data_IF_803325929843
#
_entry.id   IF_803325929843
#
_cell.length_a   1.000
_cell.length_b   1.000
_cell.length_c   1.000
_cell.angle_alpha   90.00
_cell.angle_beta   90.00
_cell.angle_gamma   90.00
#
_symmetry.space_group_name_H-M   'P 1'
#
loop_
_entity.id
_entity.type
_entity.pdbx_description
1 polymer ?
#
# COMPACT_ATOMS: atom_id res chain seq x y z
N UNK A 1 -29.86 -12.35 8.93
CA UNK A 1 -29.44 -13.06 7.20
C UNK A 1 -28.91 -12.57 7.00
N UNK A 2 -27.74 -12.47 6.25
CA UNK A 2 -26.87 -12.11 5.26
C UNK A 2 -27.66 -12.15 4.01
N UNK A 3 -27.52 -10.61 3.48
CA UNK A 3 -28.21 -10.70 1.93
C UNK A 3 -27.37 -11.31 1.18
N UNK A 4 -27.99 -12.30 -0.26
CA UNK A 4 -26.80 -13.02 -1.67
C UNK A 4 -26.08 -12.05 -1.86
N UNK A 5 -24.60 -12.54 -1.40
CA UNK A 5 -23.20 -12.39 -2.11
C UNK A 5 -23.28 -11.83 -3.34
N UNK A 6 -23.66 -10.32 -3.95
CA UNK A 6 -23.15 -10.01 -5.19
C UNK A 6 -22.00 -10.66 -5.33
N UNK A 7 -21.76 -11.68 -6.33
CA UNK A 7 -20.35 -12.04 -6.85
C UNK A 7 -19.71 -10.96 -7.00
N UNK A 8 -18.19 -10.91 -6.26
CA UNK A 8 -17.58 -9.93 -7.16
C UNK A 8 -17.18 -10.16 -8.11
N UNK A 9 -16.65 -8.54 -9.02
CA UNK A 9 -17.02 -8.46 -10.31
C UNK A 9 -15.62 -7.11 -10.33
N UNK A 10 -14.91 -7.28 -11.44
CA UNK A 10 -14.02 -6.07 -11.61
C UNK A 10 -15.09 -4.86 -12.40
N UNK A 11 -14.62 -3.60 -11.68
CA UNK A 11 -15.60 -2.87 -12.24
C UNK A 11 -14.41 -2.40 -13.18
N UNK A 12 -15.74 -1.43 -14.14
CA UNK A 12 -14.67 -0.69 -15.19
C UNK A 12 -15.10 1.01 -14.88
N UNK A 13 -15.05 2.17 -15.75
CA UNK A 13 -14.90 3.25 -15.96
C UNK A 13 -16.54 3.45 -15.08
N UNK A 14 -17.59 2.88 -16.20
CA UNK A 14 -18.93 3.01 -15.89
C UNK A 14 -19.46 2.63 -14.61
N UNK A 15 -18.88 1.36 -14.21
CA UNK A 15 -19.18 0.43 -13.20
C UNK A 15 -18.81 1.43 -12.16
N UNK A 16 -17.83 2.09 -11.88
CA UNK A 16 -16.79 2.81 -10.80
C UNK A 16 -18.42 4.08 -10.98
N UNK A 17 -18.42 5.07 -11.97
CA UNK A 17 -20.18 5.82 -11.64
C UNK A 17 -20.88 5.70 -11.14
N UNK A 18 -21.52 4.13 -11.72
CA UNK A 18 -22.36 4.07 -10.57
C UNK A 18 -22.38 3.42 -9.45
N UNK A 19 -21.59 2.87 -9.07
CA UNK A 19 -20.72 2.20 -7.56
C UNK A 19 -20.74 3.87 -6.99
N UNK A 20 -20.04 4.98 -7.05
CA UNK A 20 -19.61 5.99 -6.33
C UNK A 20 -21.55 6.56 -6.10
N UNK A 21 -21.87 6.45 -7.53
CA UNK A 21 -23.42 7.49 -7.46
C UNK A 21 -24.37 6.81 -6.35
N UNK A 22 -23.96 4.94 -6.22
CA UNK A 22 -25.31 4.46 -5.19
C UNK A 22 -24.45 5.20 -3.46
N UNK A 23 -23.49 5.58 -3.60
CA UNK A 23 -22.83 5.89 -2.32
C UNK A 23 -23.14 7.28 -2.17
N UNK A 24 -24.27 7.55 -1.27
CA UNK A 24 -24.24 9.25 -0.88
C UNK A 24 -23.50 10.03 -0.52
N UNK A 25 -22.52 9.14 0.53
CA UNK A 25 -21.12 10.52 0.55
C UNK A 25 -20.70 10.60 -0.19
N UNK A 26 -20.34 9.92 -1.16
CA UNK A 26 -19.20 9.73 -1.84
C UNK A 26 -19.48 10.54 -3.08
N UNK A 27 -21.37 10.78 -3.60
CA UNK A 27 -21.53 11.27 -4.61
C UNK A 27 -21.72 13.18 -4.00
N UNK A 28 -22.05 12.63 -2.77
CA UNK A 28 -21.77 14.30 -2.55
C UNK A 28 -20.35 14.82 -2.09
N UNK A 29 -19.43 14.32 -2.04
CA UNK A 29 -17.89 14.75 -2.21
C UNK A 29 -17.91 14.74 -3.63
N UNK A 30 -18.01 14.39 -4.55
CA UNK A 30 -17.88 14.52 -6.23
C UNK A 30 -18.78 15.57 -6.53
N UNK A 31 -19.65 15.64 -5.84
CA UNK A 31 -21.02 17.08 -5.96
C UNK A 31 -21.37 16.62 -7.45
N UNK A 32 -22.67 17.84 -8.08
CA UNK A 32 -23.19 17.78 -9.46
C UNK A 32 -24.11 16.32 -9.36
N UNK A 33 -23.89 15.65 -10.44
CA UNK A 33 -24.53 14.46 -11.53
C UNK A 33 -23.88 13.50 -11.85
N UNK A 34 -24.12 12.43 -11.76
CA UNK A 34 -22.74 11.30 -12.11
C UNK A 34 -22.38 11.23 -13.72
N UNK A 35 -23.11 11.87 -14.49
CA UNK A 35 -23.14 12.42 -16.08
C UNK A 35 -22.14 13.36 -16.04
N UNK A 36 -21.94 14.23 -14.98
CA UNK A 36 -21.08 14.85 -15.16
C UNK A 36 -19.85 15.29 -14.51
N UNK A 37 -19.61 13.54 -14.12
CA UNK A 37 -18.18 13.32 -13.17
C UNK A 37 -17.01 12.46 -14.34
N UNK A 38 -15.90 12.74 -14.45
CA UNK A 38 -14.57 12.24 -14.93
C UNK A 38 -14.64 11.26 -14.16
N UNK A 39 -14.63 10.12 -14.82
CA UNK A 39 -13.97 8.73 -14.43
C UNK A 39 -12.70 8.21 -15.15
N UNK A 40 -11.51 8.15 -14.69
CA UNK A 40 -10.27 7.34 -15.82
C UNK A 40 -10.11 6.34 -14.47
N UNK A 41 -9.16 5.12 -15.54
CA UNK A 41 -8.36 4.26 -14.58
C UNK A 41 -7.22 5.09 -14.66
N UNK A 42 -6.54 4.65 -13.82
CA UNK A 42 -4.78 4.74 -13.41
C UNK A 42 -3.87 3.79 -13.61
N UNK A 43 -3.07 3.80 -14.57
CA UNK A 43 -2.92 1.92 -14.90
C UNK A 43 -1.49 1.32 -14.15
N UNK A 44 -0.82 2.13 -13.14
CA UNK A 44 0.19 1.91 -12.51
C UNK A 44 0.63 1.10 -11.37
N UNK A 45 -0.61 0.31 -11.29
CA UNK A 45 -1.14 -0.31 -10.40
C UNK A 45 -0.65 -1.50 -10.51
N UNK A 46 -0.01 -2.55 -10.17
CA UNK A 46 0.20 -4.37 -10.60
C UNK A 46 -1.06 -5.26 -9.66
N UNK A 47 -1.80 -4.72 -8.56
CA UNK A 47 -2.29 -5.30 -7.96
C UNK A 47 -3.54 -4.76 -7.56
N UNK A 48 -4.00 -3.91 -7.79
CA UNK A 48 -5.51 -3.34 -7.94
C UNK A 48 -6.06 -2.57 -9.29
N UNK A 49 -6.96 -2.49 -9.34
CA UNK A 49 -7.40 -1.78 -10.26
C UNK A 49 -7.76 -0.38 -9.74
N UNK A 50 -7.44 0.30 -10.20
CA UNK A 50 -7.16 1.77 -9.70
C UNK A 50 -8.04 3.13 -10.63
N UNK A 51 -8.98 3.69 -9.99
CA UNK A 51 -9.50 4.93 -10.90
C UNK A 51 -9.67 6.04 -9.98
N UNK A 52 -9.90 7.27 -11.15
CA UNK A 52 -9.81 8.59 -10.37
C UNK A 52 -11.57 8.80 -10.45
N UNK A 53 -11.88 9.59 -9.90
CA UNK A 53 -13.35 9.44 -10.40
C UNK A 53 -13.73 11.43 -9.72
N UNK A 54 -13.46 12.20 -10.42
CA UNK A 54 -13.99 13.28 -10.64
C UNK A 54 -14.97 14.35 -10.62
N UNK A 55 -15.41 14.87 -9.62
CA UNK A 55 -16.84 15.83 -9.79
C UNK A 55 -16.55 17.91 -9.50
N UNK A 56 -17.69 18.37 -9.92
CA UNK A 56 -17.32 19.52 -9.55
C UNK A 56 -17.04 20.14 -8.46
N UNK A 57 -16.97 19.41 -6.83
CA UNK A 57 -17.09 19.22 -5.80
C UNK A 57 -15.71 18.58 -5.03
N UNK A 58 -14.86 18.25 -5.70
CA UNK A 58 -14.16 17.37 -5.69
C UNK A 58 -14.21 15.92 -6.19
N UNK A 59 -13.05 14.99 -5.68
CA UNK A 59 -13.18 13.67 -6.16
C UNK A 59 -12.43 12.88 -5.33
N UNK A 60 -12.58 11.41 -5.48
CA UNK A 60 -12.07 10.61 -4.87
C UNK A 60 -11.45 9.27 -5.66
N UNK A 61 -10.11 8.68 -4.89
CA UNK A 61 -9.37 7.44 -5.87
C UNK A 61 -9.99 6.26 -4.89
N UNK A 62 -10.73 5.44 -5.93
CA UNK A 62 -10.97 4.23 -5.92
C UNK A 62 -10.25 2.82 -6.08
N UNK A 63 -9.60 2.21 -5.45
CA UNK A 63 -8.97 1.16 -6.15
C UNK A 63 -9.64 -0.24 -5.24
N UNK A 64 -9.68 -1.17 -6.04
CA UNK A 64 -10.50 -2.82 -6.58
C UNK A 64 -9.33 -3.74 -6.68
N UNK A 65 -9.28 -4.39 -6.00
CA UNK A 65 -8.33 -5.65 -5.72
C UNK A 65 -8.56 -6.67 -6.70
N UNK A 66 -7.76 -7.10 -7.27
CA UNK A 66 -7.73 -8.46 -8.34
C UNK A 66 -7.10 -9.79 -7.86
N UNK A 67 -7.86 -10.69 -8.37
CA UNK A 67 -7.32 -11.91 -7.69
C UNK A 67 -6.48 -12.85 -7.98
N UNK A 68 -5.36 -11.60 -8.89
CA UNK A 68 -3.78 -12.01 -9.39
C UNK A 68 -3.18 -10.67 -9.96
N UNK A 69 -2.10 -10.93 -10.03
CA UNK A 69 -1.03 -9.84 -10.22
C UNK A 69 -1.54 -9.43 -12.32
N UNK A 70 -1.37 -7.99 -12.30
CA UNK A 70 -1.68 -7.96 -13.50
C UNK A 70 -0.97 -8.58 -15.03
N UNK A 71 0.38 -8.51 -14.18
CA UNK A 71 1.11 -8.53 -15.48
C UNK A 71 1.97 -10.07 -15.42
N UNK A 72 1.74 -10.63 -14.06
CA UNK A 72 1.57 -11.85 -14.21
C UNK A 72 0.27 -12.70 -14.00
N UNK A 73 -0.96 -12.72 -14.49
CA UNK A 73 -2.17 -13.61 -14.21
C UNK A 73 -2.54 -15.23 -13.89
N UNK A 74 -1.02 -15.50 -13.49
CA UNK A 74 -0.28 -16.88 -13.11
C UNK A 74 -0.35 -16.97 -11.69
N UNK A 75 0.12 -15.78 -10.76
CA UNK A 75 0.27 -15.44 -9.69
C UNK A 75 -0.78 -14.93 -8.50
N UNK A 76 -1.52 -15.63 -8.33
CA UNK A 76 -3.09 -15.33 -8.16
C UNK A 76 -3.22 -14.57 -6.04
N UNK A 77 -3.54 -13.47 -5.92
CA UNK A 77 -3.22 -12.97 -5.38
C UNK A 77 -5.04 -12.85 -3.91
N UNK A 78 -4.75 -12.70 -2.63
CA UNK A 78 -6.10 -13.08 -2.30
C UNK A 78 -6.60 -10.96 -2.33
N UNK A 79 -7.94 -11.21 -2.17
CA UNK A 79 -8.80 -9.97 -2.63
C UNK A 79 -8.66 -9.27 -1.58
N UNK A 80 -9.18 -9.82 0.01
CA UNK A 80 -8.95 -9.63 1.35
C UNK A 80 -7.84 -8.57 1.82
N UNK A 81 -6.90 -8.60 0.82
CA UNK A 81 -5.77 -7.60 1.35
C UNK A 81 -5.93 -6.26 1.32
N UNK A 82 -7.20 -5.72 0.46
CA UNK A 82 -7.88 -4.34 0.64
C UNK A 82 -8.30 -3.95 2.07
N UNK A 83 -9.12 -5.09 2.66
CA UNK A 83 -9.33 -4.85 4.20
C UNK A 83 -7.59 -4.53 4.57
N UNK A 84 -6.91 -5.07 4.24
CA UNK A 84 -5.75 -4.57 5.48
C UNK A 84 -5.32 -3.17 5.33
N UNK A 85 -5.24 -2.48 4.22
CA UNK A 85 -5.21 -0.95 3.52
C UNK A 85 -5.69 -0.49 4.09
N UNK A 86 -7.55 -0.70 3.92
CA UNK A 86 -8.49 0.02 4.73
C UNK A 86 -8.34 0.16 6.09
N UNK A 87 -8.32 -1.25 6.88
CA UNK A 87 -7.58 -0.97 8.52
C UNK A 87 -6.23 -0.65 8.74
N UNK A 88 -5.48 -0.24 7.96
CA UNK A 88 -4.02 0.25 7.96
C UNK A 88 -4.29 1.94 8.53
N UNK A 89 -4.81 2.58 6.91
CA UNK A 89 -5.27 3.45 6.89
C UNK A 89 -6.10 3.96 7.80
N UNK A 90 -7.33 3.51 8.61
CA UNK A 90 -7.92 4.20 9.96
C UNK A 90 -6.89 3.59 11.03
N UNK A 91 -6.21 3.13 11.83
CA UNK A 91 -5.11 2.92 12.14
C UNK A 91 -4.13 4.26 12.15
N UNK A 92 -3.67 4.66 11.03
CA UNK A 92 -2.89 5.65 11.55
C UNK A 92 -3.14 7.04 10.81
N UNK A 93 -4.16 7.30 9.93
CA UNK A 93 -4.91 8.75 9.70
C UNK A 93 -5.00 9.56 10.43
N UNK A 94 -5.71 9.35 11.91
CA UNK A 94 -5.52 10.07 12.67
C UNK A 94 -4.11 10.63 13.58
N UNK A 95 -3.13 9.56 13.42
CA UNK A 95 -2.13 10.50 13.81
C UNK A 95 -0.66 10.94 12.77
N UNK A 96 -1.78 10.90 11.36
CA UNK A 96 -0.61 11.28 10.62
C UNK A 96 -1.34 12.09 9.31
N UNK A 97 -2.40 12.76 9.53
CA UNK A 97 -3.52 12.92 8.64
C UNK A 97 -3.28 13.97 7.09
N UNK A 98 -2.22 14.68 7.50
CA UNK A 98 -1.70 15.52 6.93
C UNK A 98 -0.33 14.93 5.73
N UNK A 99 -0.15 13.20 6.06
CA UNK A 99 1.09 12.50 5.33
C UNK A 99 0.82 11.45 5.01
N UNK A 100 -0.27 10.79 4.89
CA UNK A 100 -1.39 9.63 4.38
C UNK A 100 -3.00 10.27 4.20
N UNK A 101 -3.49 9.10 3.18
CA UNK A 101 -4.91 9.43 2.64
C UNK A 101 -5.90 9.18 3.63
N UNK A 102 -7.42 9.91 3.37
CA UNK A 102 -8.03 9.20 4.13
C UNK A 102 -8.89 7.76 3.63
N UNK A 103 -9.48 7.41 4.56
CA UNK A 103 -10.17 5.73 4.42
C UNK A 103 -11.58 6.55 3.81
N UNK A 104 -12.14 6.63 3.17
CA UNK A 104 -13.66 7.27 2.86
C UNK A 104 -14.31 6.21 2.94
N UNK A 105 -14.05 5.16 2.24
CA UNK A 105 -15.18 4.02 2.31
C UNK A 105 -14.68 2.54 1.96
N UNK A 106 -15.11 1.83 2.71
CA UNK A 106 -14.48 0.32 2.23
C UNK A 106 -15.82 -0.60 2.13
N UNK A 107 -15.55 -1.63 0.75
CA UNK A 107 -16.72 -2.46 0.24
C UNK A 107 -15.86 -3.76 0.51
N UNK A 108 -16.63 -4.74 1.75
CA UNK A 108 -15.62 -5.84 2.29
C UNK A 108 -16.38 -7.16 1.13
N UNK A 109 -17.41 -6.65 0.27
CA UNK A 109 -17.63 -8.05 -0.72
C UNK A 109 -17.49 -7.50 -1.98
N UNK A 110 -17.08 -6.36 -2.65
CA UNK A 110 -16.57 -5.97 -3.95
C UNK A 110 -14.71 -5.83 -3.79
N UNK A 111 -14.35 -5.69 -2.51
CA UNK A 111 -13.00 -5.49 -2.29
C UNK A 111 -12.39 -4.08 -2.60
N UNK A 112 -13.28 -2.97 -2.38
CA UNK A 112 -13.15 -2.24 -3.31
C UNK A 112 -12.81 -1.12 -1.75
N UNK A 113 -12.07 -0.39 -2.10
CA UNK A 113 -11.36 0.96 -1.37
C UNK A 113 -11.67 2.02 -1.64
N UNK A 114 -12.00 3.12 -1.12
CA UNK A 114 -12.56 4.10 -1.40
C UNK A 114 -11.26 5.26 -0.24
N UNK A 115 -10.27 5.98 -1.49
CA UNK A 115 -9.85 7.16 -0.77
C UNK A 115 -9.99 8.28 -1.15
N UNK A 116 -9.42 9.82 -0.41
CA UNK A 116 -8.93 11.05 -0.87
C UNK A 116 -8.42 10.95 -2.31
N UNK A 117 -8.69 11.92 -3.48
CA UNK A 117 -7.99 11.96 -4.35
C UNK A 117 -6.63 12.87 -4.29
N UNK A 118 -5.85 12.63 -5.04
CA UNK A 118 -4.08 13.62 -4.61
C UNK A 118 -4.82 14.27 -5.90
N UNK A 119 -5.42 15.08 -6.32
CA UNK A 119 -5.22 15.75 -7.72
C UNK A 119 -3.96 16.49 -7.28
N UNK A 120 -3.26 16.44 -8.60
CA UNK A 120 -2.07 17.06 -8.56
C UNK A 120 -0.93 16.75 -8.55
N UNK A 121 -1.11 15.94 -7.46
CA UNK A 121 0.60 15.04 -7.01
C UNK A 121 0.92 13.61 -7.96
N UNK A 122 2.14 13.77 -7.92
CA UNK A 122 2.95 12.86 -8.98
C UNK A 122 3.67 11.79 -8.11
N UNK A 123 3.77 10.56 -8.35
CA UNK A 123 4.62 9.43 -7.74
C UNK A 123 6.28 10.42 -7.36
N UNK A 124 6.51 9.76 -6.36
CA UNK A 124 7.88 10.16 -6.16
C UNK A 124 9.00 9.86 -7.15
N UNK A 125 9.11 8.34 -6.94
CA UNK A 125 9.80 7.40 -8.19
C UNK A 125 9.84 9.01 -9.51
N UNK A 126 8.99 9.07 -10.13
CA UNK A 126 8.38 9.72 -11.51
C UNK A 126 8.88 11.27 -11.19
N UNK A 127 8.29 12.00 -10.00
CA UNK A 127 8.82 12.99 -9.78
C UNK A 127 11.18 12.91 -9.86
N UNK A 128 11.46 12.21 -9.55
CA UNK A 128 12.69 11.74 -8.97
C UNK A 128 13.46 11.83 -10.67
N UNK A 129 13.13 10.96 -11.10
CA UNK A 129 13.26 10.63 -12.40
C UNK A 129 13.42 12.04 -14.01
N UNK A 130 12.54 13.21 -13.12
CA UNK A 130 12.56 14.05 -14.26
C UNK A 130 13.31 14.72 -13.60
N UNK A 131 13.79 14.89 -12.14
CA UNK A 131 14.95 16.03 -11.96
C UNK A 131 14.46 16.58 -10.42
N UNK A 132 15.36 17.47 -10.12
CA UNK A 132 15.28 17.61 -8.33
C UNK A 132 13.74 17.60 -8.07
N UNK A 133 13.95 16.92 -6.46
CA UNK A 133 12.51 17.48 -5.58
C UNK A 133 12.85 17.65 -4.62
N UNK A 134 11.72 18.82 -4.06
CA UNK A 134 11.61 19.48 -2.66
C UNK A 134 12.69 18.14 -1.40
N UNK A 135 13.75 19.01 -1.02
CA UNK A 135 14.03 18.25 -0.24
C UNK A 135 13.45 17.89 1.19
N UNK A 136 12.80 18.55 1.55
CA UNK A 136 11.73 18.47 2.67
C UNK A 136 10.89 17.24 2.59
N UNK A 137 10.80 16.69 0.99
CA UNK A 137 10.13 15.40 1.66
C UNK A 137 10.68 14.29 2.48
N UNK A 138 11.95 14.35 2.19
CA UNK A 138 12.58 13.48 3.15
C UNK A 138 11.99 13.97 4.61
N UNK A 139 12.10 14.78 5.24
CA UNK A 139 11.64 15.48 6.64
C UNK A 139 10.08 15.20 6.63
N UNK A 140 9.32 14.86 5.88
CA UNK A 140 7.83 14.55 5.91
C UNK A 140 7.94 12.54 5.84
N UNK A 141 8.57 12.30 4.80
CA UNK A 141 8.62 10.59 5.48
C UNK A 141 8.86 10.62 6.50
N UNK A 142 10.02 10.84 7.04
CA UNK A 142 10.54 10.69 8.66
C UNK A 142 9.46 10.94 9.67
N UNK A 143 8.82 12.03 9.31
CA UNK A 143 7.87 12.15 10.60
C UNK A 143 6.57 11.27 10.38
N UNK A 144 6.08 10.81 9.45
CA UNK A 144 5.34 9.73 9.00
C UNK A 144 5.75 8.10 9.79
N UNK A 145 6.87 7.85 9.17
CA UNK A 145 7.33 7.07 10.10
C UNK A 145 7.34 6.66 11.06
N UNK A 146 7.92 8.06 12.03
CA UNK A 146 7.62 8.32 13.27
C UNK A 146 7.08 8.71 14.40
N UNK A 147 5.93 8.91 13.51
CA UNK A 147 4.01 8.97 14.12
C UNK A 147 3.26 8.03 14.23
N UNK A 148 3.25 7.45 12.69
CA UNK A 148 2.61 6.78 12.52
C UNK A 148 2.81 5.04 13.59
N UNK A 149 4.43 4.84 13.40
CA UNK A 149 5.04 3.62 14.20
C UNK A 149 5.32 3.93 15.78
N UNK A 150 4.96 5.37 16.20
CA UNK A 150 4.80 5.21 17.82
C UNK A 150 3.68 5.37 18.06
N UNK A 151 3.15 5.86 17.35
CA UNK A 151 1.15 6.01 17.74
C UNK A 151 0.33 4.42 17.82
N UNK A 152 1.46 3.68 17.35
CA UNK A 152 0.68 2.24 16.98
C UNK A 152 1.49 0.84 18.07
N UNK A 153 2.42 1.97 18.76
CA UNK A 153 3.07 1.13 19.32
C UNK A 153 3.09 0.45 20.69
N UNK A 154 3.59 -0.27 21.89
CA UNK A 154 3.26 -0.27 23.29
C UNK A 154 3.29 0.88 24.29
N UNK A 155 4.32 1.89 23.38
CA UNK A 155 4.99 3.64 24.29
C UNK A 155 3.78 4.34 24.18
N UNK A 156 2.84 4.02 23.26
CA UNK A 156 1.73 5.10 23.46
C UNK A 156 0.02 4.53 23.41
N UNK A 157 0.01 3.71 23.42
CA UNK A 157 -1.13 2.99 23.22
C UNK A 157 -1.44 1.43 24.08
N UNK A 158 -2.81 1.55 25.37
CA UNK A 158 -2.95 0.65 25.69
C UNK A 158 -2.41 -0.99 25.80
N UNK A 159 -2.42 -2.26 26.13
CA UNK A 159 -1.69 -3.55 25.85
C UNK A 159 -2.67 -4.19 25.03
N UNK A 160 -3.86 -4.33 25.42
CA UNK A 160 -5.24 -4.76 24.83
C UNK A 160 -5.65 -4.02 23.40
N UNK A 161 -5.28 -2.83 23.07
CA UNK A 161 -5.48 -2.41 21.78
C UNK A 161 -4.21 -2.58 20.86
N UNK A 162 -3.08 -2.93 21.10
CA UNK A 162 -2.14 -3.17 20.63
C UNK A 162 -2.39 -4.23 20.49
N UNK A 163 -2.77 -5.52 21.19
CA UNK A 163 -2.64 -6.71 21.03
C UNK A 163 -3.78 -6.97 19.88
N UNK A 164 -5.40 -6.56 20.38
CA UNK A 164 -6.29 -6.98 19.03
C UNK A 164 -5.62 -6.11 17.31
N UNK A 165 -4.96 -5.20 17.45
CA UNK A 165 -4.12 -4.48 16.32
C UNK A 165 -3.12 -5.53 16.03
N UNK A 166 -2.37 -6.67 16.31
CA UNK A 166 -1.45 -7.34 16.10
C UNK A 166 -2.27 -8.56 15.50
N UNK A 167 -3.24 -9.20 16.20
CA UNK A 167 -4.12 -9.89 15.82
C UNK A 167 -4.68 -9.97 14.94
N UNK A 168 -5.39 -8.92 14.49
CA UNK A 168 -5.94 -8.37 13.14
C UNK A 168 -4.74 -8.33 11.72
N UNK A 169 -3.84 -7.95 12.32
CA UNK A 169 -2.94 -7.56 11.08
C UNK A 169 -1.74 -8.83 10.43
N UNK A 170 -1.58 -9.63 11.54
CA UNK A 170 -1.03 -11.07 12.02
C UNK A 170 -1.64 -11.67 10.70
N UNK A 171 -3.32 -11.72 10.31
CA UNK A 171 -3.65 -12.30 9.41
C UNK A 171 -3.63 -11.61 7.46
N UNK A 172 -2.65 -11.07 7.89
CA UNK A 172 -2.02 -10.25 6.34
C UNK A 172 -0.77 -11.49 6.24
N UNK A 173 -1.15 -12.49 5.87
CA UNK A 173 0.04 -13.74 5.92
C UNK A 173 0.52 -14.00 4.39
N UNK A 174 -0.47 -13.68 3.70
CA UNK A 174 0.04 -13.48 1.93
C UNK A 174 1.04 -12.67 1.41
N UNK A 175 0.77 -11.30 2.32
CA UNK A 175 1.83 -10.29 1.57
C UNK A 175 2.74 -9.74 2.47
N UNK A 176 2.91 -10.43 3.36
CA UNK A 176 3.92 -10.48 4.45
C UNK A 176 4.61 -11.93 4.17
N UNK A 177 4.27 -12.79 3.63
CA UNK A 177 5.42 -14.02 3.05
C UNK A 177 5.92 -13.32 1.93
N UNK A 178 4.82 -12.67 1.34
CA UNK A 178 5.71 -11.59 -0.09
C UNK A 178 7.09 -11.05 0.40
N UNK A 179 6.55 -10.28 1.29
CA UNK A 179 7.65 -9.49 1.61
C UNK A 179 9.17 -10.07 2.06
N UNK A 180 8.77 -11.47 3.18
CA UNK A 180 9.98 -12.35 3.25
C UNK A 180 10.16 -13.06 2.18
N UNK A 181 9.92 -13.27 0.98
CA UNK A 181 10.63 -13.97 -0.23
C UNK A 181 10.99 -12.73 -1.07
N UNK A 182 10.09 -11.36 -1.36
CA UNK A 182 10.91 -10.78 -2.66
C UNK A 182 12.30 -10.39 -1.72
N UNK A 183 12.31 -9.69 -0.53
CA UNK A 183 13.18 -8.82 0.33
C UNK A 183 14.13 -10.03 1.28
N UNK A 184 14.08 -10.95 1.62
CA UNK A 184 14.81 -11.35 2.65
C UNK A 184 15.35 -13.05 2.22
N UNK A 185 14.93 -13.36 0.81
CA UNK A 185 15.14 -14.74 0.23
C UNK A 185 15.62 -14.43 -0.95
N UNK A 186 14.44 -14.37 -1.78
CA UNK A 186 15.33 -14.33 -3.32
C UNK A 186 16.37 -14.04 -3.92
N UNK A 187 16.72 -12.57 -3.41
CA UNK A 187 17.99 -11.94 -3.68
C UNK A 187 19.43 -12.78 -3.82
N UNK A 188 19.40 -13.56 -2.43
CA UNK A 188 20.16 -14.04 -1.67
C UNK A 188 20.35 -15.37 -2.34
N UNK A 189 19.48 -15.89 -3.47
CA UNK A 189 19.14 -17.21 -4.07
C UNK A 189 19.37 -17.45 -5.12
N UNK A 190 19.55 -18.08 -6.31
CA UNK A 190 18.88 -18.46 -7.57
C UNK A 190 17.52 -19.03 -7.47
N UNK A 191 16.95 -17.42 -8.29
CA UNK A 191 15.41 -17.82 -8.45
C UNK A 191 14.64 -17.33 -9.19
N UNK A 192 13.56 -18.21 -9.73
CA UNK A 192 13.59 -17.37 -11.04
C UNK A 192 12.43 -15.88 -11.06
N UNK A 193 12.25 -15.59 -10.19
CA UNK A 193 11.71 -13.95 -9.91
C UNK A 193 13.14 -13.11 -10.10
N UNK A 194 14.08 -13.61 -9.50
CA UNK A 194 16.00 -12.19 -10.21
C UNK A 194 15.50 -11.97 -11.43
N UNK A 195 15.91 -10.57 -11.20
CA UNK A 195 16.28 -9.75 -12.26
C UNK A 195 17.08 -8.87 -12.43
N UNK A 196 18.43 -8.40 -12.88
CA UNK A 196 19.32 -7.81 -12.99
C UNK A 196 19.66 -7.61 -14.65
N UNK A 197 20.46 -6.42 -14.87
CA UNK A 197 20.98 -6.20 -16.41
C UNK A 197 22.39 -6.97 -16.71
N UNK A 198 21.92 -8.09 -17.30
CA UNK A 198 22.47 -8.88 -18.08
C UNK A 198 23.45 -8.42 -19.19
N UNK A 199 25.37 -8.24 -19.11
CA UNK A 199 26.10 -9.30 -18.17
C UNK A 199 26.59 -8.38 -17.12
N UNK A 200 26.02 -7.35 -17.20
CA UNK A 200 26.91 -6.16 -16.44
C UNK A 200 26.97 -6.67 -14.84
N UNK A 201 25.89 -6.54 -14.36
CA UNK A 201 25.81 -7.49 -13.33
C UNK A 201 25.85 -8.24 -12.44
N UNK A 202 25.68 -9.41 -13.90
CA UNK A 202 26.25 -10.89 -13.45
C UNK A 202 27.11 -11.28 -12.28
N UNK A 203 28.23 -10.07 -12.44
CA UNK A 203 29.31 -10.39 -11.66
C UNK A 203 29.24 -10.25 -10.23
N UNK A 204 28.34 -9.03 -9.60
CA UNK A 204 27.98 -8.56 -8.64
C UNK A 204 27.37 -9.39 -7.85
N UNK A 205 25.97 -9.85 -8.45
CA UNK A 205 24.69 -10.74 -8.32
C UNK A 205 25.87 -11.99 -7.38
N UNK A 206 26.78 -12.74 -8.88
CA UNK A 206 27.73 -13.58 -7.87
C UNK A 206 28.32 -13.51 -6.60
N UNK A 207 29.15 -12.61 -6.50
CA UNK A 207 29.70 -11.89 -5.36
C UNK A 207 28.65 -11.96 -3.91
N UNK A 208 27.51 -11.25 -4.25
CA UNK A 208 26.41 -11.18 -3.55
C UNK A 208 25.78 -12.41 -2.93
N UNK A 209 25.42 -13.08 -3.40
CA UNK A 209 25.56 -14.82 -3.56
C UNK A 209 26.26 -15.76 -2.90
N UNK A 210 27.94 -15.26 -3.54
CA UNK A 210 28.61 -15.93 -2.51
C UNK A 210 29.53 -15.42 -1.19
N UNK A 211 28.86 -14.67 -0.95
CA UNK A 211 28.98 -13.56 0.71
C UNK A 211 28.20 -14.72 1.88
N UNK A 212 28.93 -15.26 1.95
CA UNK A 212 28.71 -16.57 3.14
C UNK A 212 27.70 -15.11 4.38
N UNK A 213 28.67 -14.43 5.12
CA UNK A 213 29.02 -13.43 6.12
C UNK A 213 27.11 -13.12 5.74
N UNK A 214 27.24 -12.26 4.40
CA UNK A 214 25.76 -11.33 4.57
C UNK A 214 24.71 -12.23 4.37
N UNK A 215 24.73 -13.56 3.88
CA UNK A 215 24.05 -14.64 3.74
C UNK A 215 23.47 -14.54 5.23
N UNK A 216 24.44 -15.60 6.45
CA UNK A 216 23.74 -15.78 7.39
C UNK A 216 22.98 -14.05 8.25
N UNK A 217 23.67 -13.16 7.89
CA UNK A 217 23.13 -12.00 8.72
C UNK A 217 21.48 -11.47 8.39
N UNK A 218 21.47 -11.72 6.60
CA UNK A 218 20.03 -12.06 6.45
C UNK A 218 19.04 -13.01 6.60
N UNK A 219 19.92 -14.39 6.74
CA UNK A 219 18.92 -15.25 7.61
C UNK A 219 18.31 -14.99 8.78
N UNK A 220 18.86 -14.29 9.75
CA UNK A 220 18.62 -13.60 11.27
C UNK A 220 17.96 -12.71 11.13
N UNK A 221 17.30 -12.28 9.93
CA UNK A 221 16.83 -10.72 9.95
C UNK A 221 15.33 -11.67 9.24
N UNK A 222 15.33 -12.76 8.88
CA UNK A 222 13.61 -13.58 8.52
C UNK A 222 13.31 -13.70 9.92
N UNK A 223 13.65 -14.37 10.82
CA UNK A 223 12.59 -14.62 12.15
C UNK A 223 12.45 -13.34 12.88
N UNK A 224 13.90 -12.71 13.33
CA UNK A 224 13.29 -11.10 13.24
C UNK A 224 12.35 -10.12 13.16
N UNK A 225 12.11 -10.16 11.69
CA UNK A 225 11.15 -9.82 11.37
C UNK A 225 9.54 -9.90 11.51
N UNK A 226 9.67 -11.69 11.94
CA UNK A 226 8.18 -12.18 11.81
C UNK A 226 7.85 -12.03 13.32
N UNK A 227 9.08 -12.23 14.30
CA UNK A 227 8.58 -12.26 15.65
C UNK A 227 9.26 -11.18 16.85
N UNK A 228 9.34 -9.86 15.89
CA UNK A 228 9.35 -8.88 16.76
C UNK A 228 8.81 -7.48 16.16
N UNK A 229 7.20 -7.56 16.92
CA UNK A 229 5.92 -6.71 16.16
C UNK A 229 5.86 -5.97 17.34
N UNK A 230 7.20 -4.76 17.07
CA UNK A 230 7.13 -3.26 17.71
C UNK A 230 6.01 -2.15 17.39
N UNK A 231 6.02 -2.38 16.16
CA UNK A 231 4.89 -1.46 15.77
C UNK A 231 3.87 -1.89 14.61
N UNK A 232 2.64 -1.24 14.15
CA UNK A 232 1.77 -1.23 12.42
C UNK A 232 2.82 -0.52 11.74
N UNK A 233 3.38 -1.33 10.56
CA UNK A 233 4.44 -0.85 9.62
C UNK A 233 3.68 -0.59 8.45
N UNK A 234 4.15 0.14 7.26
CA UNK A 234 3.69 0.19 6.13
C UNK A 234 3.99 -1.15 5.26
N UNK A 235 4.92 -1.59 5.64
CA UNK A 235 5.46 -2.77 5.23
C UNK A 235 6.23 -2.60 3.55
N UNK A 236 5.90 -1.96 2.92
CA UNK A 236 6.11 -1.32 1.93
C UNK A 236 6.86 -0.34 0.75
N UNK A 237 7.28 0.38 2.33
CA UNK A 237 7.50 1.99 2.20
C UNK A 237 8.96 2.07 1.15
N UNK A 238 8.46 2.63 -0.31
CA UNK A 238 9.57 3.29 -1.28
C UNK A 238 8.63 4.26 -2.02
N UNK A 239 9.74 4.82 -2.93
CA UNK A 239 9.34 6.17 -3.71
C UNK A 239 8.26 5.34 -4.89
N UNK A 240 7.79 4.68 -4.65
CA UNK A 240 6.42 3.99 -5.75
C UNK A 240 5.12 4.30 -4.37
N UNK A 241 5.06 4.11 -3.65
CA UNK A 241 4.22 4.54 -2.78
C UNK A 241 3.86 5.87 -1.93
N UNK A 242 4.85 6.66 -2.35
CA UNK A 242 4.46 7.84 -2.31
C UNK A 242 4.62 9.08 -3.09
N UNK A 243 3.37 9.80 -2.85
CA UNK A 243 2.84 10.83 -3.84
C UNK A 243 3.08 12.38 -3.47
N UNK A 244 3.96 12.98 -4.05
CA UNK A 244 4.54 14.68 -3.63
C UNK A 244 3.51 15.32 -5.12
N UNK A 245 3.64 16.46 -4.67
CA UNK A 245 3.96 18.05 -4.98
C UNK A 245 4.92 19.09 -4.67
N UNK A 246 5.01 20.11 -4.74
CA UNK A 246 6.17 20.97 -4.29
C UNK A 246 6.09 21.19 -3.02
N UNK A 247 4.40 21.51 -2.54
CA UNK A 247 4.43 21.60 -0.95
C UNK A 247 3.72 20.30 -0.12
N UNK A 248 3.64 19.03 -0.80
CA UNK A 248 2.93 18.16 -0.33
C UNK A 248 3.45 16.96 -0.23
N UNK A 249 3.51 15.98 0.38
CA UNK A 249 3.38 14.98 0.43
C UNK A 249 2.89 13.74 1.42
N UNK A 250 2.52 12.64 0.19
CA UNK A 250 1.39 11.52 1.58
C UNK A 250 2.22 10.28 1.02
N UNK A 251 2.13 9.31 2.01
CA UNK A 251 2.31 7.90 1.99
C UNK A 251 0.98 7.18 1.35
N UNK A 252 1.11 6.18 0.59
CA UNK A 252 -0.06 5.66 -0.13
C UNK A 252 0.34 3.97 0.10
N UNK A 253 -0.56 3.36 -0.11
CA UNK A 253 -0.63 1.39 -0.81
C UNK A 253 -0.23 0.63 0.48
N UNK A 254 -0.48 1.43 1.46
CA UNK A 254 -0.32 0.18 3.13
C UNK A 254 -0.94 -1.01 3.49
N UNK A 255 -1.33 -1.83 1.81
CA UNK A 255 -2.04 -3.14 1.86
C UNK A 255 -0.98 -4.50 2.34
N UNK A 256 0.54 -3.85 2.22
CA UNK A 256 1.67 -4.67 3.13
C UNK A 256 1.67 -5.01 4.36
N UNK A 257 0.65 -3.99 5.47
CA UNK A 257 0.92 -3.67 6.40
C UNK A 257 1.06 -4.80 7.41
N UNK A 258 2.06 -4.46 8.11
CA UNK A 258 2.51 -6.22 9.32
C UNK A 258 2.64 -5.34 10.50
N UNK A 259 2.45 -5.83 11.64
CA UNK A 259 3.30 -5.92 13.07
C UNK A 259 4.54 -6.26 12.77
N UNK A 260 5.67 -5.55 13.04
CA UNK A 260 6.96 -5.51 12.61
C UNK A 260 8.13 -4.73 13.38
N UNK A 261 9.75 -5.06 13.33
CA UNK A 261 10.51 -4.11 13.61
C UNK A 261 10.43 -2.82 13.01
N UNK A 262 10.26 -1.37 14.31
CA UNK A 262 10.27 0.08 13.24
C UNK A 262 11.43 0.03 12.22
N UNK A 263 12.47 -0.18 12.45
CA UNK A 263 13.34 -0.12 11.20
C UNK A 263 13.71 -0.79 9.98
N UNK A 264 12.07 -1.55 9.54
CA UNK A 264 12.34 -1.98 8.33
C UNK A 264 11.27 -1.26 7.42
N UNK A 265 10.46 -0.01 8.19
CA UNK A 265 10.25 0.90 7.12
C UNK A 265 11.39 2.30 6.95
N UNK A 266 12.16 2.63 8.46
CA UNK A 266 12.72 3.61 8.88
C UNK A 266 14.13 3.98 7.63
#
# INVERSE_FOLDING_TARGET
MATPNQAYRTLDAAGVRAYVANQAHLAERLGGTPATWQVREVSDGNLNMVFLAEGPAGGVCLKQALPHVRVDPSWKMPLDRTFFEAAYLREVFPHVPNLTTECLHFDPEQFILVVESLSGHKVLRTALMQGPVNPDIATRIGQFVARSTFATSLLAEPFEKVMNRRICFARNQTLTRITVDLILTDPYIPHPRNHWAEPELTPVVNALRANAPLRARVDALRPHFLSNPQALLHGDLHTGSIMTTEDDTRVIDGEFAPYGPIAFDA
#
